data_IF_921674454938
#
_entry.id   IF_921674454938
#
_cell.length_a   1.000
_cell.length_b   1.000
_cell.length_c   1.000
_cell.angle_alpha   90.00
_cell.angle_beta   90.00
_cell.angle_gamma   90.00
#
_symmetry.space_group_name_H-M   'P 1'
#
loop_
_entity.id
_entity.type
_entity.pdbx_description
1 polymer ?
#
# COMPACT_ATOMS: atom_id res chain seq x y z
N UNK A 1 15.23 3.16 23.61
CA UNK A 1 14.46 4.33 23.16
C UNK A 1 15.18 4.63 22.02
N UNK A 2 13.95 5.34 20.95
CA UNK A 2 14.05 5.12 19.64
C UNK A 2 13.78 6.74 19.22
N UNK A 3 14.63 7.44 18.99
CA UNK A 3 14.37 8.92 19.12
C UNK A 3 14.61 9.52 17.49
N UNK A 4 13.66 9.81 16.71
CA UNK A 4 13.71 10.81 15.60
C UNK A 4 13.39 12.42 15.45
N UNK A 5 14.40 12.87 15.12
CA UNK A 5 14.57 14.32 15.11
C UNK A 5 14.65 15.05 14.09
N UNK A 6 13.24 16.05 13.55
CA UNK A 6 13.01 16.56 12.48
C UNK A 6 13.13 17.93 12.58
N UNK A 7 13.22 19.06 12.05
CA UNK A 7 13.01 20.48 12.11
C UNK A 7 12.02 21.14 10.78
N UNK A 8 10.92 21.25 11.00
CA UNK A 8 9.58 21.68 9.74
C UNK A 8 9.21 22.75 9.76
N UNK A 9 9.14 23.75 8.97
CA UNK A 9 8.40 25.09 8.77
C UNK A 9 6.70 24.78 8.83
N UNK A 10 6.08 25.08 9.76
CA UNK A 10 4.91 25.10 9.48
C UNK A 10 4.25 25.91 8.49
N UNK A 11 2.95 25.65 8.03
CA UNK A 11 2.60 26.66 7.25
C UNK A 11 1.99 27.94 8.19
N UNK A 12 2.03 29.75 7.95
CA UNK A 12 2.36 30.04 8.54
C UNK A 12 3.19 31.13 9.65
N UNK A 13 4.37 30.18 9.83
CA UNK A 13 5.40 30.60 10.50
C UNK A 13 6.73 30.64 10.69
N UNK A 14 7.06 31.91 10.44
CA UNK A 14 8.97 31.67 9.43
C UNK A 14 9.55 30.71 10.74
N UNK A 15 9.28 30.69 12.44
CA UNK A 15 10.19 29.62 12.45
C UNK A 15 10.30 28.55 12.62
N UNK A 16 11.46 27.85 12.42
CA UNK A 16 11.45 26.38 12.01
C UNK A 16 11.21 25.50 13.37
N UNK A 17 10.16 24.78 13.28
CA UNK A 17 9.79 24.18 14.78
C UNK A 17 10.84 22.95 15.22
N UNK A 18 11.34 22.49 16.00
CA UNK A 18 11.56 21.38 16.58
C UNK A 18 10.95 20.28 16.42
N UNK A 19 10.40 19.26 16.07
CA UNK A 19 10.05 17.86 16.44
C UNK A 19 11.04 17.06 17.11
N UNK A 20 10.00 16.05 18.47
CA UNK A 20 10.94 15.41 18.50
C UNK A 20 10.36 14.41 18.70
N UNK A 21 10.21 12.82 18.73
CA UNK A 21 9.12 11.93 18.26
C UNK A 21 10.42 10.53 19.41
N UNK A 22 9.40 10.41 20.35
CA UNK A 22 10.24 9.09 21.24
C UNK A 22 9.47 7.79 20.97
N UNK A 23 10.22 7.00 20.80
CA UNK A 23 9.07 5.37 20.30
C UNK A 23 10.02 4.98 21.51
N UNK A 24 9.21 3.92 22.20
CA UNK A 24 9.70 2.68 23.01
C UNK A 24 9.73 1.36 22.30
N UNK A 25 11.16 0.81 22.28
CA UNK A 25 11.45 -0.39 21.38
C UNK A 25 10.60 -1.34 21.57
N UNK A 26 10.17 -1.82 22.81
CA UNK A 26 9.58 -2.81 23.16
C UNK A 26 8.31 -2.71 22.52
N UNK A 27 7.55 -1.48 21.98
CA UNK A 27 6.59 -1.17 21.63
C UNK A 27 6.54 -1.36 19.94
N UNK A 28 7.72 -1.33 19.34
CA UNK A 28 8.30 -1.12 17.84
C UNK A 28 8.46 -2.24 16.84
N UNK A 29 7.54 -2.93 16.07
CA UNK A 29 7.95 -4.10 15.51
C UNK A 29 8.41 -3.61 13.94
N UNK A 30 9.77 -4.62 13.87
CA UNK A 30 10.39 -3.69 12.50
C UNK A 30 9.36 -5.03 11.25
N UNK A 31 9.35 -3.60 10.34
CA UNK A 31 8.17 -3.91 8.85
C UNK A 31 8.97 -4.14 8.10
N UNK A 32 8.54 -5.03 6.76
CA UNK A 32 9.20 -5.65 5.99
C UNK A 32 10.28 -6.55 6.22
N UNK A 33 10.93 -7.42 5.29
CA UNK A 33 12.24 -8.42 5.30
C UNK A 33 13.52 -7.94 5.34
N UNK A 34 14.30 -7.90 6.21
CA UNK A 34 16.21 -7.77 6.66
C UNK A 34 16.68 -8.37 4.76
N UNK A 35 18.00 -7.79 4.80
CA UNK A 35 18.26 -8.41 3.60
C UNK A 35 19.03 -9.80 4.03
N UNK A 36 19.49 -10.40 5.20
CA UNK A 36 19.62 -11.68 5.61
C UNK A 36 18.36 -12.11 5.10
N UNK A 37 17.18 -11.94 5.69
CA UNK A 37 15.72 -12.86 5.27
C UNK A 37 15.39 -12.92 4.12
N UNK A 38 16.01 -11.53 3.19
CA UNK A 38 15.41 -11.91 1.65
C UNK A 38 16.47 -12.72 0.91
N UNK A 39 18.20 -12.97 1.23
CA UNK A 39 18.76 -14.12 1.37
C UNK A 39 18.47 -15.50 1.40
N UNK A 40 17.37 -15.62 2.78
CA UNK A 40 17.41 -17.14 3.49
C UNK A 40 15.91 -17.70 2.09
N UNK A 41 16.19 -18.62 1.02
CA UNK A 41 15.43 -19.33 0.39
C UNK A 41 14.54 -19.89 1.13
N UNK A 42 14.89 -20.59 2.18
CA UNK A 42 13.69 -21.31 2.62
C UNK A 42 12.84 -20.35 3.06
N UNK A 43 13.21 -19.30 3.92
CA UNK A 43 11.82 -18.72 4.31
C UNK A 43 11.26 -17.47 2.89
N UNK A 44 11.91 -17.06 1.89
CA UNK A 44 11.66 -16.17 0.46
C UNK A 44 10.54 -17.40 -0.22
N UNK A 45 10.75 -18.68 -0.05
CA UNK A 45 10.09 -19.66 -0.46
C UNK A 45 8.93 -19.69 0.00
N UNK A 46 8.50 -19.67 1.08
CA UNK A 46 7.16 -19.81 2.26
C UNK A 46 6.44 -18.32 1.60
N UNK A 47 7.04 -17.34 1.54
CA UNK A 47 6.71 -16.21 1.39
C UNK A 47 6.06 -15.78 0.11
N UNK A 48 7.27 -16.69 -0.68
CA UNK A 48 6.33 -16.83 -2.60
C UNK A 48 5.00 -17.91 -2.89
N UNK A 49 4.60 -18.64 -1.40
CA UNK A 49 3.46 -19.27 -1.20
C UNK A 49 2.28 -18.26 -1.51
N UNK A 50 2.35 -17.12 -0.52
CA UNK A 50 1.38 -16.38 -0.23
C UNK A 50 1.49 -15.15 -0.73
N UNK A 51 2.41 -14.66 -1.70
CA UNK A 51 2.50 -13.16 -2.07
C UNK A 51 2.65 -13.95 -4.06
N UNK A 52 2.68 -15.65 -4.06
CA UNK A 52 2.65 -15.25 -5.70
C UNK A 52 1.01 -15.53 -6.38
N UNK A 53 0.70 -15.06 -6.78
CA UNK A 53 -1.30 -15.05 -6.86
C UNK A 53 -0.89 -14.87 -8.62
N UNK A 54 -2.15 -16.10 -8.87
CA UNK A 54 -2.14 -16.49 -10.04
C UNK A 54 -3.19 -14.85 -10.95
N UNK A 55 -3.36 -14.54 -12.17
CA UNK A 55 -3.33 -13.20 -12.88
C UNK A 55 -5.47 -13.40 -12.47
N UNK A 56 -5.66 -14.66 -12.54
CA UNK A 56 -7.22 -14.95 -12.35
C UNK A 56 -7.76 -14.33 -10.83
N UNK A 57 -6.76 -15.18 -10.05
CA UNK A 57 -6.81 -14.12 -8.41
C UNK A 57 -6.55 -13.41 -8.32
N UNK A 58 -5.42 -12.13 -8.84
CA UNK A 58 -5.70 -10.67 -8.25
C UNK A 58 -7.11 -10.25 -9.22
N UNK A 59 -7.08 -10.86 -10.60
CA UNK A 59 -8.48 -10.46 -11.03
C UNK A 59 -9.45 -9.96 -10.14
N UNK A 60 -10.02 -11.44 -9.08
CA UNK A 60 -11.02 -11.31 -8.48
C UNK A 60 -10.63 -10.61 -7.49
N UNK A 61 -9.25 -10.58 -6.72
CA UNK A 61 -9.25 -9.25 -5.74
C UNK A 61 -9.63 -8.00 -6.16
N UNK A 62 -9.27 -7.68 -7.28
CA UNK A 62 -9.45 -5.97 -8.01
C UNK A 62 -11.14 -5.84 -7.96
N UNK A 63 -11.93 -7.19 -8.01
CA UNK A 63 -13.26 -6.83 -7.98
C UNK A 63 -13.83 -7.04 -6.97
N UNK A 64 -13.10 -7.61 -5.93
CA UNK A 64 -13.67 -7.48 -4.33
C UNK A 64 -13.36 -6.14 -3.86
N UNK A 65 -11.99 -5.98 -3.98
CA UNK A 65 -12.04 -4.04 -3.85
C UNK A 65 -12.82 -3.18 -4.55
N UNK A 66 -12.85 -3.21 -5.51
CA UNK A 66 -13.92 -2.39 -6.21
C UNK A 66 -15.78 -2.11 -5.52
N UNK A 67 -15.91 -3.45 -5.42
CA UNK A 67 -17.51 -3.69 -4.43
C UNK A 67 -17.14 -3.30 -3.21
N UNK A 68 -16.27 -3.31 -2.40
CA UNK A 68 -16.04 -2.83 -1.10
C UNK A 68 -15.55 -1.61 -1.11
N UNK A 69 -14.84 -0.35 -2.37
CA UNK A 69 -15.29 0.86 -1.97
C UNK A 69 -16.20 1.71 -2.13
N UNK A 70 -17.26 0.70 -3.35
CA UNK A 70 -18.63 1.46 -3.86
C UNK A 70 -19.58 0.76 -2.89
N UNK A 71 -19.58 -0.08 -2.25
CA UNK A 71 -19.84 -0.62 -0.93
C UNK A 71 -20.38 0.42 0.21
N UNK A 72 -19.03 0.74 0.39
CA UNK A 72 -18.55 1.94 1.74
C UNK A 72 -19.15 3.07 1.40
N UNK A 73 -19.94 3.72 2.09
CA UNK A 73 -20.66 4.59 1.72
C UNK A 73 -19.59 6.30 1.76
N UNK A 74 -18.46 6.10 2.48
CA UNK A 74 -17.44 7.21 3.22
C UNK A 74 -16.56 6.75 2.14
N UNK A 75 -16.20 5.83 1.87
CA UNK A 75 -15.30 5.88 0.66
C UNK A 75 -15.95 6.64 -0.80
N UNK A 76 -17.38 6.19 -0.91
CA UNK A 76 -18.14 6.70 -2.06
C UNK A 76 -17.82 8.25 -2.16
N UNK A 77 -18.45 8.36 -0.90
CA UNK A 77 -18.75 10.37 -0.56
C UNK A 77 -17.67 10.66 -0.74
N UNK A 78 -16.82 10.13 -0.48
CA UNK A 78 -14.98 11.21 -0.80
C UNK A 78 -14.73 10.83 -2.37
N UNK A 79 -14.77 9.87 -2.71
CA UNK A 79 -14.80 9.94 -4.45
C UNK A 79 -15.84 10.65 -4.80
N UNK A 80 -17.02 11.24 -4.84
CA UNK A 80 -17.88 12.08 -5.31
C UNK A 80 -17.63 13.21 -4.89
N UNK A 81 -17.02 13.96 -3.67
CA UNK A 81 -16.48 14.87 -3.47
C UNK A 81 -15.15 15.44 -4.24
N UNK A 82 -14.78 14.21 -4.78
CA UNK A 82 -13.78 14.69 -6.20
C UNK A 82 -14.35 14.85 -7.62
N UNK A 83 -15.57 14.57 -8.15
CA UNK A 83 -15.94 14.09 -9.15
C UNK A 83 -16.13 12.96 -9.68
N UNK A 84 -15.07 11.87 -9.01
CA UNK A 84 -14.72 10.82 -9.54
C UNK A 84 -16.09 9.61 -8.94
N UNK A 85 -15.50 8.45 -9.69
CA UNK A 85 -16.59 7.30 -9.58
C UNK A 85 -15.41 6.44 -10.31
N UNK A 86 -15.68 5.00 -9.57
CA UNK A 86 -15.04 3.70 -10.03
C UNK A 86 -15.86 3.21 -10.81
N UNK A 87 -15.30 2.46 -11.71
CA UNK A 87 -16.19 1.41 -12.75
C UNK A 87 -16.06 0.12 -12.08
N UNK A 88 -16.93 -0.39 -12.29
CA UNK A 88 -17.59 -2.04 -11.30
C UNK A 88 -16.32 -3.22 -12.00
N UNK A 89 -15.99 -2.85 -13.33
CA UNK A 89 -15.22 -3.89 -14.50
C UNK A 89 -14.21 -3.47 -14.62
N UNK A 90 -12.98 -4.19 -15.31
CA UNK A 90 -11.69 -3.36 -15.56
C UNK A 90 -11.53 -3.53 -17.49
N UNK A 91 -11.10 -2.68 -17.60
CA UNK A 91 -11.05 -1.91 -18.96
C UNK A 91 -10.28 -3.44 -19.80
N UNK A 92 -11.44 -3.37 -21.15
CA UNK A 92 -10.65 -4.87 -21.84
C UNK A 92 -10.11 -4.21 -23.02
N UNK A 93 -8.90 -4.64 -22.98
CA UNK A 93 -8.05 -4.41 -24.27
C UNK A 93 -7.48 -5.54 -24.89
N UNK A 94 -7.65 -4.68 -26.56
CA UNK A 94 -7.52 -5.64 -27.85
C UNK A 94 -5.84 -6.31 -27.62
N UNK A 95 -5.43 -7.24 -27.51
CA UNK A 95 -4.07 -7.86 -27.70
C UNK A 95 -3.59 -8.29 -28.69
N UNK A 96 -2.40 -8.23 -29.45
CA UNK A 96 -1.50 -8.80 -30.13
C UNK A 96 -0.33 -9.88 -29.68
N UNK A 97 -0.60 -10.82 -30.35
CA UNK A 97 0.80 -11.61 -30.11
C UNK A 97 2.01 -11.93 -31.62
N UNK A 98 3.01 -11.24 -30.84
CA UNK A 98 4.48 -11.55 -31.42
C UNK A 98 4.49 -13.03 -32.06
N UNK A 99 5.00 -13.45 -33.39
CA UNK A 99 5.20 -14.71 -33.93
C UNK A 99 6.89 -15.45 -32.92
N UNK A 100 7.09 -16.78 -32.40
CA UNK A 100 8.37 -16.82 -31.68
C UNK A 100 9.05 -16.63 -32.27
#
# INVERSE_FOLDING_TARGET
MLISRDSKRMPGTEQKTDFMICLVPELCQLTGLSDSQKQNFRLMKDVATYTRITPNQRHSAFKKFIKNVMDNETAKNRLKGWGLSIDAETVNLTARTLPP
#
